data_IF_740151383429
#
_entry.id   IF_740151383429
#
_cell.length_a   1.000
_cell.length_b   1.000
_cell.length_c   1.000
_cell.angle_alpha   90.00
_cell.angle_beta   90.00
_cell.angle_gamma   90.00
#
_symmetry.space_group_name_H-M   'P 1'
#
loop_
_entity.id
_entity.type
_entity.pdbx_description
1 polymer ?
#
# COMPACT_ATOMS: atom_id res chain seq x y z
N UNK A 1 38.01 32.28 -53.73
CA UNK A 1 36.39 31.97 -53.78
C UNK A 1 36.94 30.61 -53.20
N UNK A 2 38.01 29.24 -53.34
CA UNK A 2 37.59 28.20 -53.14
C UNK A 2 37.99 28.24 -51.74
N UNK A 3 38.73 28.84 -50.72
CA UNK A 3 38.87 28.78 -49.65
C UNK A 3 37.71 28.45 -48.37
N UNK A 4 36.49 29.82 -48.66
CA UNK A 4 35.41 29.63 -47.88
C UNK A 4 34.96 28.33 -47.80
N UNK A 5 34.64 27.72 -49.08
CA UNK A 5 33.77 26.73 -49.31
C UNK A 5 34.50 25.67 -48.76
N UNK A 6 36.30 25.38 -48.66
CA UNK A 6 36.65 24.44 -47.98
C UNK A 6 36.22 24.29 -46.33
N UNK A 7 36.36 25.66 -45.55
CA UNK A 7 35.76 25.93 -44.48
C UNK A 7 34.60 25.17 -44.20
N UNK A 8 33.32 25.87 -45.22
CA UNK A 8 32.10 24.89 -45.03
C UNK A 8 31.95 23.67 -44.97
N UNK A 9 32.56 23.23 -45.77
CA UNK A 9 32.79 21.52 -45.56
C UNK A 9 33.16 20.81 -44.67
N UNK A 10 34.62 21.24 -44.09
CA UNK A 10 35.25 20.89 -42.43
C UNK A 10 33.94 21.28 -41.25
N UNK A 11 33.44 22.44 -41.42
CA UNK A 11 32.33 22.64 -40.55
C UNK A 11 31.28 21.78 -40.79
N UNK A 12 30.67 21.26 -41.68
CA UNK A 12 29.32 20.33 -41.94
C UNK A 12 29.96 18.87 -41.61
N UNK A 13 31.17 18.73 -42.09
CA UNK A 13 31.44 17.56 -41.55
C UNK A 13 31.81 17.13 -39.95
N UNK A 14 32.50 18.31 -39.72
CA UNK A 14 32.43 18.14 -37.85
C UNK A 14 31.19 18.41 -37.06
N UNK A 15 30.35 18.91 -37.63
CA UNK A 15 28.74 18.82 -37.13
C UNK A 15 27.92 17.76 -37.26
N UNK A 16 28.12 16.59 -38.44
CA UNK A 16 27.78 14.95 -38.74
C UNK A 16 28.38 14.24 -37.80
N UNK A 17 29.56 14.79 -37.04
CA UNK A 17 30.14 13.94 -36.37
C UNK A 17 30.03 14.01 -35.00
N UNK A 18 29.42 15.26 -34.81
CA UNK A 18 28.86 15.76 -33.58
C UNK A 18 27.34 15.43 -33.24
N UNK A 19 26.55 15.21 -34.19
CA UNK A 19 25.18 14.98 -34.57
C UNK A 19 25.20 12.88 -34.42
N UNK A 20 26.33 12.30 -35.46
CA UNK A 20 26.39 10.91 -34.93
C UNK A 20 27.12 10.78 -33.90
N UNK A 21 28.03 11.43 -32.84
CA UNK A 21 28.29 11.11 -31.67
C UNK A 21 27.28 11.23 -30.71
N UNK A 22 26.35 12.35 -31.06
CA UNK A 22 25.01 12.90 -29.90
C UNK A 22 24.20 11.39 -30.08
N UNK A 23 23.86 11.02 -31.20
CA UNK A 23 22.89 9.97 -31.71
C UNK A 23 23.18 8.46 -30.77
N UNK A 24 24.60 8.54 -30.93
CA UNK A 24 25.01 6.91 -30.31
C UNK A 24 25.10 7.68 -29.00
N UNK A 25 25.36 8.12 -28.03
CA UNK A 25 25.08 8.78 -26.60
C UNK A 25 23.69 8.54 -26.45
N UNK A 26 22.65 8.99 -26.59
CA UNK A 26 21.51 9.09 -26.73
C UNK A 26 20.90 7.12 -26.91
N UNK A 27 21.71 6.81 -27.84
CA UNK A 27 20.89 5.23 -28.31
C UNK A 27 21.53 4.77 -27.10
N UNK A 28 22.74 4.92 -26.31
CA UNK A 28 22.96 3.96 -25.11
C UNK A 28 22.89 4.36 -23.73
N UNK A 29 22.19 5.59 -23.69
CA UNK A 29 21.13 6.31 -22.29
C UNK A 29 20.17 5.72 -22.58
N UNK A 30 19.40 5.64 -23.75
CA UNK A 30 18.26 4.77 -24.09
C UNK A 30 18.01 2.93 -23.76
N UNK A 31 19.04 2.48 -23.82
CA UNK A 31 19.25 0.87 -23.54
C UNK A 31 19.72 1.20 -22.24
N UNK A 32 20.01 1.65 -21.77
CA UNK A 32 20.53 1.27 -19.77
C UNK A 32 18.84 1.90 -19.35
N UNK A 33 18.31 2.97 -19.90
CA UNK A 33 17.07 3.25 -19.18
C UNK A 33 16.02 1.85 -19.33
N UNK A 34 15.75 1.07 -20.59
CA UNK A 34 14.92 -0.03 -20.84
C UNK A 34 15.92 -1.25 -20.21
N UNK A 35 17.02 -1.34 -19.86
CA UNK A 35 17.54 -2.19 -18.71
C UNK A 35 17.65 -2.32 -17.57
N UNK A 36 17.44 -1.00 -17.28
CA UNK A 36 16.99 -0.56 -15.61
C UNK A 36 15.51 -0.76 -15.74
N UNK A 37 14.53 -0.66 -16.08
CA UNK A 37 12.99 -0.22 -16.37
C UNK A 37 13.07 -2.20 -16.33
N UNK A 38 13.50 -3.15 -17.19
CA UNK A 38 13.22 -4.36 -17.06
C UNK A 38 13.72 -5.04 -15.57
N UNK A 39 14.67 -4.61 -15.29
CA UNK A 39 15.59 -4.85 -14.13
C UNK A 39 14.80 -4.70 -12.91
N UNK A 40 13.82 -3.49 -12.49
CA UNK A 40 12.94 -2.80 -11.81
C UNK A 40 11.58 -4.09 -12.02
N UNK A 41 11.36 -4.03 -13.10
CA UNK A 41 10.18 -4.90 -13.21
C UNK A 41 10.25 -6.29 -12.96
N UNK A 42 11.61 -7.13 -12.94
CA UNK A 42 11.54 -8.35 -12.74
C UNK A 42 12.06 -8.32 -11.14
N UNK A 43 12.32 -7.53 -10.86
CA UNK A 43 12.82 -7.22 -9.26
C UNK A 43 11.45 -6.78 -8.21
N UNK A 44 10.78 -6.69 -9.04
CA UNK A 44 9.02 -5.90 -8.35
C UNK A 44 8.17 -7.71 -8.28
N UNK A 45 8.31 -8.41 -9.56
CA UNK A 45 8.09 -9.64 -9.81
C UNK A 45 8.51 -10.36 -8.51
N UNK A 46 9.68 -10.82 -8.55
CA UNK A 46 10.28 -10.91 -7.52
C UNK A 46 9.81 -11.14 -6.29
N UNK A 47 9.76 -9.68 -5.91
CA UNK A 47 8.90 -9.27 -4.73
C UNK A 47 7.78 -9.70 -3.89
N UNK A 48 7.06 -9.54 -5.19
CA UNK A 48 5.56 -10.26 -5.49
C UNK A 48 5.22 -11.51 -5.06
N UNK A 49 6.01 -12.08 -5.53
CA UNK A 49 6.51 -14.04 -5.54
C UNK A 49 6.54 -14.21 -3.96
N UNK A 50 8.12 -13.54 -3.25
CA UNK A 50 8.09 -13.96 -1.87
C UNK A 50 7.04 -13.66 -1.01
N UNK A 51 5.84 -12.36 -0.99
CA UNK A 51 4.82 -12.19 -0.39
C UNK A 51 4.02 -12.95 -0.35
N UNK A 52 3.65 -13.76 -1.77
CA UNK A 52 3.04 -14.97 -2.09
C UNK A 52 3.22 -16.30 -0.98
N UNK A 53 4.65 -16.31 -0.99
CA UNK A 53 5.19 -17.85 -0.36
C UNK A 53 5.26 -17.01 1.38
N UNK A 54 5.12 -15.88 1.90
CA UNK A 54 5.41 -15.52 2.76
C UNK A 54 3.99 -16.01 3.63
N UNK A 55 2.87 -15.76 3.02
CA UNK A 55 1.50 -15.98 2.61
C UNK A 55 1.52 -17.14 3.22
N UNK A 56 1.83 -17.89 2.05
CA UNK A 56 1.57 -19.55 2.08
C UNK A 56 1.79 -20.37 3.08
N UNK A 57 3.37 -20.05 3.57
CA UNK A 57 3.71 -20.65 4.68
C UNK A 57 3.14 -19.72 6.19
N UNK A 58 2.56 -18.94 6.14
CA UNK A 58 1.66 -18.63 7.24
C UNK A 58 0.36 -19.38 7.40
N UNK A 59 -0.15 -19.22 6.65
CA UNK A 59 -1.74 -20.09 6.42
C UNK A 59 -1.30 -21.60 6.56
N UNK A 60 -0.21 -22.00 6.18
CA UNK A 60 0.35 -23.77 6.40
C UNK A 60 0.45 -23.74 7.58
N UNK A 61 1.24 -22.46 8.32
CA UNK A 61 2.06 -22.84 9.55
C UNK A 61 0.23 -22.40 10.68
N UNK A 62 -0.64 -21.98 10.39
CA UNK A 62 -1.80 -21.75 11.10
C UNK A 62 -2.78 -23.46 11.05
N UNK A 63 -2.27 -23.59 9.98
CA UNK A 63 -3.22 -24.86 9.64
C UNK A 63 -2.33 -26.07 10.32
N UNK A 64 -1.50 -26.44 10.10
CA UNK A 64 -0.77 -26.95 11.00
C UNK A 64 -0.78 -26.95 12.71
N UNK A 65 -0.86 -25.82 13.33
CA UNK A 65 -1.12 -25.34 14.59
C UNK A 65 -2.75 -26.11 15.16
N UNK A 66 -3.32 -25.97 13.94
CA UNK A 66 -4.72 -25.64 14.19
C UNK A 66 -5.41 -27.50 14.28
N UNK A 67 -5.35 -27.53 13.10
CA UNK A 67 -6.00 -28.99 12.59
C UNK A 67 -5.16 -30.33 12.04
N UNK A 68 -3.74 -30.04 12.45
CA UNK A 68 -2.87 -31.30 12.34
C UNK A 68 -2.91 -32.47 13.40
N UNK A 69 -3.65 -33.45 13.42
CA UNK A 69 -3.84 -34.12 14.35
C UNK A 69 -2.24 -35.44 14.25
N UNK A 70 -1.54 -35.06 13.64
CA UNK A 70 -0.34 -36.34 13.38
C UNK A 70 0.90 -35.63 14.42
N UNK A 71 1.55 -36.62 14.96
CA UNK A 71 3.05 -36.29 15.31
C UNK A 71 3.44 -35.15 14.84
N UNK A 72 4.18 -34.21 15.80
CA UNK A 72 4.77 -33.30 15.60
C UNK A 72 6.17 -33.69 15.93
N UNK A 73 6.88 -33.36 14.59
CA UNK A 73 8.40 -33.53 14.34
C UNK A 73 8.85 -33.04 15.44
N UNK A 74 9.50 -33.65 16.02
CA UNK A 74 10.76 -32.72 17.05
C UNK A 74 11.54 -31.50 17.22
N UNK A 75 11.77 -31.26 15.77
CA UNK A 75 12.35 -30.18 15.34
C UNK A 75 11.93 -28.70 14.66
N UNK A 76 10.10 -28.79 14.79
CA UNK A 76 9.39 -27.86 15.05
C UNK A 76 8.14 -27.97 16.62
N UNK A 77 8.62 -29.00 17.30
CA UNK A 77 7.61 -28.96 18.49
C UNK A 77 7.87 -28.32 19.71
N UNK A 78 8.49 -27.25 19.69
CA UNK A 78 9.16 -26.48 20.69
C UNK A 78 8.51 -24.93 19.70
N UNK A 79 8.84 -24.97 18.67
CA UNK A 79 7.87 -23.54 18.31
C UNK A 79 6.63 -23.58 17.60
N UNK A 80 5.53 -24.70 17.87
CA UNK A 80 4.47 -25.10 18.03
C UNK A 80 4.20 -24.48 19.48
N UNK A 81 4.71 -25.28 20.32
CA UNK A 81 4.59 -25.21 21.82
C UNK A 81 4.60 -23.84 22.10
N UNK A 82 6.00 -22.83 21.44
CA UNK A 82 5.61 -21.69 22.01
C UNK A 82 4.16 -20.74 21.17
N UNK A 83 4.25 -21.20 20.04
CA UNK A 83 2.58 -20.73 19.67
C UNK A 83 1.30 -21.42 20.51
N UNK A 84 1.27 -22.04 20.89
CA UNK A 84 0.51 -22.52 21.98
C UNK A 84 0.45 -21.38 22.97
N UNK A 85 1.58 -21.44 23.62
CA UNK A 85 1.45 -20.52 25.01
C UNK A 85 1.49 -19.22 24.60
N UNK A 86 1.59 -18.74 23.69
CA UNK A 86 1.88 -17.14 22.98
C UNK A 86 0.32 -16.96 22.95
N UNK A 87 -0.90 -18.02 22.27
CA UNK A 87 -2.53 -17.88 21.96
C UNK A 87 -2.93 -17.94 23.08
N UNK A 88 -2.29 -18.71 24.12
CA UNK A 88 -3.05 -18.86 25.73
C UNK A 88 -2.93 -17.70 26.58
N UNK A 89 -1.50 -16.80 26.61
CA UNK A 89 -1.22 -15.37 27.13
C UNK A 89 -2.09 -15.07 25.72
N UNK A 90 -2.44 -14.74 24.48
CA UNK A 90 -3.36 -13.62 24.01
C UNK A 90 -4.51 -14.10 24.54
N UNK A 91 -5.07 -15.12 24.96
CA UNK A 91 -6.43 -15.43 25.28
C UNK A 91 -6.39 -14.98 26.83
N UNK A 92 -5.55 -14.64 27.22
CA UNK A 92 -5.57 -14.15 29.12
C UNK A 92 -5.74 -12.56 28.65
N UNK A 93 -4.68 -11.90 28.15
CA UNK A 93 -4.52 -10.83 27.59
C UNK A 93 -5.98 -10.05 27.22
N UNK A 94 -6.16 -10.53 26.44
CA UNK A 94 -8.20 -10.61 25.41
C UNK A 94 -9.46 -10.92 26.79
N UNK A 95 -9.16 -11.75 28.01
CA UNK A 95 -9.99 -11.67 29.04
C UNK A 95 -9.86 -10.83 29.84
N UNK A 96 -8.57 -10.25 30.27
CA UNK A 96 -7.94 -9.50 31.18
C UNK A 96 -8.21 -8.02 30.23
N UNK A 97 -8.55 -7.98 29.02
CA UNK A 97 -9.17 -6.06 28.84
C UNK A 97 -10.45 -5.89 29.15
N UNK A 98 -10.17 -4.51 29.95
CA UNK A 98 -11.30 -4.67 30.25
C UNK A 98 -12.61 -4.99 29.49
N UNK A 99 -13.70 -5.51 29.38
CA UNK A 99 -14.61 -5.57 28.67
C UNK A 99 -15.25 -4.26 28.93
N UNK A 100 -14.97 -3.35 27.77
CA UNK A 100 -15.66 -2.21 27.24
C UNK A 100 -17.18 -3.11 27.04
N UNK A 101 -18.25 -2.86 27.67
CA UNK A 101 -19.59 -3.33 27.29
C UNK A 101 -19.24 -2.50 25.95
N UNK A 102 -19.19 -3.81 24.60
CA UNK A 102 -20.52 -3.30 23.59
C UNK A 102 -21.64 -3.51 24.22
N UNK A 103 -21.64 -1.99 25.17
CA UNK A 103 -22.88 -1.36 24.89
C UNK A 103 -23.33 -1.44 23.34
N UNK A 104 -24.57 -2.04 22.81
CA UNK A 104 -25.11 -1.83 21.94
C UNK A 104 -25.36 -0.05 21.31
N UNK A 105 -24.68 0.67 22.23
CA UNK A 105 -24.52 2.17 22.07
C UNK A 105 -22.90 1.63 21.61
N UNK A 106 -23.27 1.81 20.06
CA UNK A 106 -23.29 2.94 19.26
C UNK A 106 -24.49 3.67 19.53
N UNK A 107 -23.28 5.72 20.45
CA UNK A 107 -24.24 6.64 20.41
C UNK A 107 -24.43 6.62 19.18
N UNK A 108 -25.60 5.99 18.18
CA UNK A 108 -27.00 6.61 17.76
C UNK A 108 -26.92 7.44 19.12
N UNK A 109 -26.17 9.08 18.54
CA UNK A 109 -27.07 10.25 19.57
C UNK A 109 -28.52 9.58 19.57
N UNK A 110 -29.31 9.58 20.93
CA UNK A 110 -30.92 9.49 20.88
C UNK A 110 -31.23 10.23 20.05
N UNK A 111 -32.19 10.17 19.44
CA UNK A 111 -33.17 10.99 18.83
C UNK A 111 -33.99 12.10 19.20
N UNK A 112 -33.75 12.38 20.40
CA UNK A 112 -34.32 13.11 21.44
C UNK A 112 -34.09 14.48 21.13
N UNK A 113 -32.80 14.81 20.78
CA UNK A 113 -31.66 16.12 20.68
C UNK A 113 -31.60 16.81 19.80
N UNK A 114 -31.77 15.99 18.36
CA UNK A 114 -31.38 16.29 16.46
C UNK A 114 -32.93 17.27 16.20
N UNK A 115 -32.84 18.43 16.36
CA UNK A 115 -34.03 19.59 15.76
C UNK A 115 -33.72 18.92 14.52
N UNK A 116 -34.85 18.97 14.01
CA UNK A 116 -35.44 19.33 12.44
C UNK A 116 -35.38 20.35 11.79
N UNK A 117 -34.55 21.14 10.94
CA UNK A 117 -34.57 21.86 10.09
C UNK A 117 -35.88 22.32 9.41
N UNK A 118 -36.62 23.48 9.78
CA UNK A 118 -38.02 23.79 9.43
C UNK A 118 -37.75 24.30 7.66
N UNK A 119 -37.05 24.57 7.23
CA UNK A 119 -36.46 24.32 5.86
C UNK A 119 -36.26 23.39 4.97
N UNK A 120 -35.31 22.24 5.09
CA UNK A 120 -35.33 21.15 4.47
C UNK A 120 -35.17 20.05 5.17
N UNK A 121 -36.05 20.01 6.23
CA UNK A 121 -35.86 18.31 6.71
C UNK A 121 -34.61 17.61 7.72
N UNK A 122 -33.74 18.22 7.45
CA UNK A 122 -32.50 17.61 7.91
C UNK A 122 -31.98 17.85 9.38
N UNK A 123 -32.21 16.80 9.72
CA UNK A 123 -31.91 16.61 11.10
C UNK A 123 -29.94 16.92 11.64
N UNK A 124 -30.27 18.00 12.92
CA UNK A 124 -28.71 18.30 13.28
C UNK A 124 -28.67 19.10 14.55
N UNK A 125 -27.90 18.80 15.23
CA UNK A 125 -27.49 19.26 16.38
C UNK A 125 -26.64 21.02 16.44
N UNK A 126 -26.63 20.97 15.80
CA UNK A 126 -26.28 22.33 15.39
C UNK A 126 -26.96 23.61 15.46
N UNK A 127 -26.82 24.87 15.71
CA UNK A 127 -27.34 26.42 15.65
C UNK A 127 -27.93 26.84 14.35
N UNK A 128 -27.01 26.05 13.19
CA UNK A 128 -27.30 26.68 11.79
C UNK A 128 -27.13 24.84 11.14
N UNK A 129 -28.31 24.66 10.20
CA UNK A 129 -28.42 23.63 9.25
C UNK A 129 -27.45 23.35 8.45
N UNK A 130 -26.67 22.32 8.68
CA UNK A 130 -25.12 21.33 7.21
C UNK A 130 -25.92 21.57 6.12
N UNK A 131 -27.18 21.45 5.67
CA UNK A 131 -27.13 21.43 4.44
C UNK A 131 -27.57 23.06 4.18
N UNK A 132 -28.87 23.56 4.64
CA UNK A 132 -29.19 24.83 3.73
C UNK A 132 -28.56 26.31 4.59
N UNK A 133 -28.41 26.01 5.74
CA UNK A 133 -27.47 27.18 7.03
C UNK A 133 -28.66 28.24 7.45
N UNK A 134 -29.47 27.43 7.40
CA UNK A 134 -30.99 27.92 8.06
C UNK A 134 -30.92 28.08 9.68
N UNK A 135 -31.10 28.91 10.09
CA UNK A 135 -30.86 28.60 11.68
C UNK A 135 -31.76 27.97 12.21
N UNK A 136 -31.73 27.16 13.32
CA UNK A 136 -32.67 26.00 13.85
C UNK A 136 -33.03 26.99 14.91
N UNK A 137 -34.01 27.41 15.18
CA UNK A 137 -34.55 27.80 15.90
C UNK A 137 -34.18 27.58 17.36
N UNK A 138 -34.62 28.30 18.17
CA UNK A 138 -34.13 28.05 19.89
C UNK A 138 -35.16 26.53 20.22
#
# INVERSE_FOLDING_TARGET
MAFFNELGKKAQEVAAVATEKAKVAASVAGEKAQAAAELARINMAIVSEQREIEKNYKTIGEWFVSEYDGEVPDAVKDLVDTIVESKKKIAELESSKPQKQEDPEEAVPTPSDMKVCPICGAASDSKFCPQCGAPMGE
#
